data_IF_514793116672
#
_entry.id   IF_514793116672
#
_cell.length_a   1.000
_cell.length_b   1.000
_cell.length_c   1.000
_cell.angle_alpha   90.00
_cell.angle_beta   90.00
_cell.angle_gamma   90.00
#
_symmetry.space_group_name_H-M   'P 1'
#
loop_
_entity.id
_entity.type
_entity.pdbx_description
1 polymer ?
#
# COMPACT_ATOMS: atom_id res chain seq x y z
N UNK A 1 -14.36 3.75 -2.88
CA UNK A 1 -14.05 2.81 -3.10
C UNK A 1 -13.14 1.86 -1.71
N UNK A 2 -13.96 0.65 -1.69
CA UNK A 2 -13.60 0.34 -0.01
C UNK A 2 -12.47 -1.53 -0.22
N UNK A 3 -11.15 -0.71 -0.17
CA UNK A 3 -10.30 -1.31 0.18
C UNK A 3 -10.27 -2.40 1.57
N UNK A 4 -10.71 -3.61 1.73
CA UNK A 4 -10.59 -4.71 2.98
C UNK A 4 -9.17 -5.30 3.42
N UNK A 5 -8.91 -4.63 4.47
CA UNK A 5 -7.22 -4.92 4.34
C UNK A 5 -7.64 -6.07 6.42
N UNK A 6 -7.24 -7.45 5.64
CA UNK A 6 -7.48 -8.43 6.88
C UNK A 6 -6.39 -8.19 7.64
N UNK A 7 -6.82 -8.54 8.88
CA UNK A 7 -6.15 -8.80 10.65
C UNK A 7 -4.56 -8.90 10.38
N UNK A 8 -4.53 -10.17 9.75
CA UNK A 8 -3.43 -10.85 9.27
C UNK A 8 -2.63 -10.05 8.43
N UNK A 9 -3.47 -9.52 7.50
CA UNK A 9 -2.46 -8.72 6.18
C UNK A 9 -1.84 -7.32 7.42
N UNK A 10 -2.51 -6.85 8.10
CA UNK A 10 -2.30 -5.51 8.99
C UNK A 10 -1.01 -5.51 9.43
N UNK A 11 -1.34 -6.84 10.40
CA UNK A 11 -0.01 -7.24 11.50
C UNK A 11 1.14 -7.26 10.35
N UNK A 12 1.27 -7.89 9.39
CA UNK A 12 2.01 -8.19 8.15
C UNK A 12 2.37 -6.97 8.20
N UNK A 13 1.77 -5.82 7.72
CA UNK A 13 2.25 -4.82 6.97
C UNK A 13 3.32 -3.87 8.31
N UNK A 14 2.40 -4.12 9.44
CA UNK A 14 2.84 -3.28 10.49
C UNK A 14 4.29 -3.91 11.00
N UNK A 15 4.16 -5.46 10.97
CA UNK A 15 6.09 -5.59 11.15
C UNK A 15 6.87 -5.33 10.19
N UNK A 16 6.59 -4.97 8.29
CA UNK A 16 7.42 -4.66 7.64
C UNK A 16 7.66 -2.93 7.87
N UNK A 17 6.99 -2.41 8.18
CA UNK A 17 6.69 -0.90 8.42
C UNK A 17 7.97 -0.17 9.47
N UNK A 18 7.93 -1.38 10.74
CA UNK A 18 8.22 -1.55 12.00
C UNK A 18 10.02 -1.60 11.88
N UNK A 19 10.30 -2.19 10.44
CA UNK A 19 12.11 -1.91 10.09
C UNK A 19 12.25 -0.75 8.76
N UNK A 20 10.92 -0.20 8.87
CA UNK A 20 11.60 1.18 7.80
C UNK A 20 11.63 2.73 8.94
N UNK A 21 11.99 3.26 8.28
CA UNK A 21 12.06 5.02 8.56
C UNK A 21 10.91 5.53 9.17
N UNK A 22 10.74 6.20 9.78
CA UNK A 22 9.09 6.52 10.56
C UNK A 22 8.48 7.65 9.79
N UNK A 23 7.21 7.50 9.35
CA UNK A 23 6.83 7.84 8.48
C UNK A 23 6.41 7.31 6.96
N UNK A 24 7.29 6.05 6.89
CA UNK A 24 7.20 4.95 5.69
C UNK A 24 5.36 4.77 5.86
N UNK A 25 4.95 4.82 4.89
CA UNK A 25 3.76 3.77 4.41
C UNK A 25 3.61 2.65 3.31
N UNK A 26 2.76 2.39 3.02
CA UNK A 26 2.37 1.30 2.60
C UNK A 26 1.45 1.91 1.29
N UNK A 27 2.11 2.44 0.38
CA UNK A 27 1.20 2.39 -1.43
C UNK A 27 1.14 1.22 -2.11
N UNK A 28 -0.51 1.13 -2.28
CA UNK A 28 -1.27 0.20 -3.20
C UNK A 28 -1.46 0.43 -4.58
N UNK A 29 -1.33 -0.14 -5.49
CA UNK A 29 -1.71 0.28 -6.84
C UNK A 29 -2.46 -0.84 -7.78
N UNK A 30 -2.78 -0.61 -8.75
CA UNK A 30 -3.51 -2.22 -9.82
C UNK A 30 -2.92 -2.02 -11.16
N UNK A 31 -1.97 -2.76 -11.32
CA UNK A 31 -1.62 -2.93 -13.00
C UNK A 31 -2.57 -3.52 -13.70
N UNK A 32 -2.73 -2.71 -14.95
CA UNK A 32 -3.94 -3.26 -15.90
C UNK A 32 -5.25 -3.11 -15.55
N UNK A 33 -6.08 -2.38 -14.55
CA UNK A 33 -7.42 -2.13 -14.02
C UNK A 33 -8.16 -2.49 -15.13
N UNK A 34 -9.22 -3.57 -15.03
CA UNK A 34 -10.70 -3.68 -15.59
C UNK A 34 -9.83 -4.84 -16.41
N UNK A 35 -9.05 -5.47 -17.02
CA UNK A 35 -8.51 -6.62 -17.65
C UNK A 35 -8.47 -7.89 -16.08
N UNK A 36 -8.84 -9.07 -17.11
CA UNK A 36 -8.48 -10.15 -16.44
C UNK A 36 -7.11 -10.70 -15.60
N UNK A 37 -5.94 -10.28 -16.49
CA UNK A 37 -4.44 -9.92 -16.25
C UNK A 37 -4.53 -9.24 -14.99
N UNK A 38 -5.91 -8.60 -13.99
CA UNK A 38 -5.49 -7.07 -13.31
C UNK A 38 -4.61 -7.76 -11.85
N UNK A 39 -3.75 -7.20 -11.62
CA UNK A 39 -2.55 -7.66 -10.67
C UNK A 39 -2.69 -5.73 -9.26
N UNK A 40 -2.73 -6.89 -8.48
CA UNK A 40 -2.79 -5.99 -7.17
C UNK A 40 -1.59 -5.61 -6.66
N UNK A 41 -0.61 -4.75 -6.79
CA UNK A 41 0.74 -4.59 -6.02
C UNK A 41 0.73 -3.93 -4.57
N UNK A 42 1.91 -3.68 -3.84
CA UNK A 42 1.77 -2.79 -2.98
C UNK A 42 3.37 -2.30 -2.69
N UNK A 43 3.95 -1.31 -2.45
CA UNK A 43 4.89 -0.68 -2.35
C UNK A 43 5.13 0.00 -1.07
N UNK A 44 6.52 0.58 -0.37
CA UNK A 44 7.17 0.87 0.56
C UNK A 44 6.41 2.77 -0.25
N UNK A 45 6.32 3.45 0.51
CA UNK A 45 6.05 5.30 0.03
C UNK A 45 6.74 6.21 1.56
N UNK A 46 7.67 6.19 1.50
CA UNK A 46 8.38 7.36 2.31
C UNK A 46 7.39 8.58 2.25
N UNK A 47 7.35 9.31 3.31
CA UNK A 47 6.60 10.53 3.55
C UNK A 47 7.32 11.94 2.45
N UNK A 48 8.40 11.70 1.78
CA UNK A 48 8.83 12.24 0.73
C UNK A 48 8.27 11.49 -0.48
N UNK A 49 8.03 10.56 -0.35
CA UNK A 49 7.03 10.34 -2.03
C UNK A 49 6.13 10.28 -1.46
N UNK A 50 4.78 10.40 -1.04
CA UNK A 50 3.29 10.92 -0.99
C UNK A 50 3.10 11.79 -1.85
N UNK A 51 2.10 11.60 -3.05
CA UNK A 51 1.64 12.60 -3.94
C UNK A 51 0.24 13.15 -3.59
N UNK A 52 -0.19 14.54 -3.77
CA UNK A 52 -1.53 14.70 -4.00
C UNK A 52 -2.55 13.87 -4.51
N UNK A 53 -2.25 12.93 -5.03
CA UNK A 53 -3.34 11.99 -6.30
C UNK A 53 -3.45 10.33 -4.78
N UNK A 54 -2.65 10.21 -3.79
CA UNK A 54 -2.73 9.27 -2.77
C UNK A 54 -4.17 9.27 -2.24
N UNK A 55 -4.46 8.91 -1.90
CA UNK A 55 -5.48 8.43 -1.30
C UNK A 55 -5.59 8.24 0.65
N UNK A 56 -5.56 9.09 1.23
CA UNK A 56 -5.37 8.33 2.83
C UNK A 56 -5.87 7.01 3.09
#
# INVERSE_FOLDING_TARGET
>A
MQITISDVAQAHFRRLLAQQEEGTNIRIFVVKPGTPHAECGVSYCPKSAVELTDTP
#
